data_IF_187810271117
#
_entry.id   IF_187810271117
#
_cell.length_a   1.000
_cell.length_b   1.000
_cell.length_c   1.000
_cell.angle_alpha   90.00
_cell.angle_beta   90.00
_cell.angle_gamma   90.00
#
_symmetry.space_group_name_H-M   'P 1'
#
loop_
_entity.id
_entity.type
_entity.pdbx_description
1 polymer ?
#
# COMPACT_ATOMS: atom_id res chain seq x y z
N UNK A 1 7.86 -9.22 9.54
CA UNK A 1 7.87 -10.45 8.29
C UNK A 1 8.91 -10.00 7.16
N UNK A 2 9.84 -10.55 6.33
CA UNK A 2 10.88 -10.29 5.13
C UNK A 2 10.66 -11.32 4.16
N UNK A 3 10.32 -10.80 2.58
CA UNK A 3 10.06 -11.73 1.93
C UNK A 3 10.78 -11.08 0.98
N UNK A 4 11.87 -11.95 0.36
CA UNK A 4 12.92 -11.59 -1.36
C UNK A 4 12.08 -11.99 -2.17
N UNK A 5 11.88 -10.81 -2.86
CA UNK A 5 11.48 -11.17 -4.18
C UNK A 5 12.65 -11.72 -5.18
N UNK A 6 12.05 -12.77 -6.05
CA UNK A 6 13.24 -13.11 -7.02
C UNK A 6 13.08 -12.50 -8.22
N UNK A 7 13.80 -12.59 -9.05
CA UNK A 7 14.10 -11.74 -10.27
C UNK A 7 12.90 -12.13 -10.73
N UNK A 8 12.37 -13.31 -11.24
CA UNK A 8 11.18 -12.62 -12.65
C UNK A 8 9.99 -12.15 -11.29
N UNK A 9 9.93 -12.55 -10.31
CA UNK A 9 8.72 -11.93 -9.43
C UNK A 9 8.94 -10.42 -9.36
N UNK A 10 10.21 -9.65 -9.48
CA UNK A 10 10.12 -8.28 -9.69
C UNK A 10 10.07 -7.90 -10.78
N UNK A 11 10.32 -8.55 -11.77
CA UNK A 11 9.95 -8.00 -13.40
C UNK A 11 8.59 -8.33 -13.59
N UNK A 12 7.88 -8.99 -12.70
CA UNK A 12 6.17 -9.24 -13.05
C UNK A 12 5.84 -7.82 -12.43
N UNK A 13 5.75 -7.88 -11.06
CA UNK A 13 5.84 -6.59 -10.40
C UNK A 13 5.80 -4.93 -10.97
N UNK A 14 6.89 -5.40 -11.47
CA UNK A 14 7.74 -3.84 -12.22
C UNK A 14 6.66 -3.46 -14.02
N UNK A 15 6.19 -4.68 -14.51
CA UNK A 15 5.29 -4.73 -14.84
C UNK A 15 4.17 -4.11 -15.23
N UNK A 16 3.46 -4.66 -14.00
CA UNK A 16 2.22 -4.44 -13.72
C UNK A 16 2.24 -2.95 -12.96
N UNK A 17 3.23 -2.17 -12.04
CA UNK A 17 3.51 -1.02 -11.96
C UNK A 17 3.53 0.10 -13.30
N UNK A 18 4.47 -0.15 -14.32
CA UNK A 18 4.49 0.75 -15.35
C UNK A 18 3.06 0.76 -16.14
N UNK A 19 2.74 -0.83 -16.35
CA UNK A 19 0.78 -0.34 -17.04
C UNK A 19 -0.41 0.03 -16.67
N UNK A 20 0.15 0.09 -15.28
CA UNK A 20 -0.85 1.17 -14.53
C UNK A 20 -0.93 2.52 -14.87
N UNK A 21 0.49 2.91 -14.97
CA UNK A 21 1.12 4.36 -15.25
C UNK A 21 0.49 4.69 -16.36
N UNK A 22 0.59 3.84 -17.37
CA UNK A 22 0.42 3.70 -19.00
C UNK A 22 -1.06 3.82 -19.27
N UNK A 23 -2.17 2.75 -18.29
CA UNK A 23 -3.18 3.11 -18.54
C UNK A 23 -3.82 4.62 -18.03
N UNK A 24 -3.03 4.94 -16.70
CA UNK A 24 -3.33 6.57 -16.07
C UNK A 24 -3.56 7.42 -17.25
N UNK A 25 -2.23 7.58 -17.52
CA UNK A 25 -1.79 8.18 -18.69
C UNK A 25 -2.57 8.18 -19.73
N UNK A 26 -3.30 7.01 -20.67
CA UNK A 26 -3.93 6.70 -21.67
C UNK A 26 -5.12 7.57 -21.23
N UNK A 27 -6.30 7.59 -20.09
CA UNK A 27 -6.96 7.77 -19.32
C UNK A 27 -7.28 9.66 -19.32
N UNK A 28 -5.74 9.89 -19.54
CA UNK A 28 -5.42 11.82 -18.40
C UNK A 28 -6.12 11.39 -16.99
N UNK A 29 -5.72 10.77 -15.93
CA UNK A 29 -6.42 10.34 -14.95
C UNK A 29 -4.82 11.65 -13.97
N UNK A 30 -5.77 12.21 -13.26
CA UNK A 30 -5.05 13.08 -12.24
C UNK A 30 -4.57 12.37 -11.43
N UNK A 31 -3.46 12.66 -10.74
CA UNK A 31 -2.35 12.32 -9.25
C UNK A 31 -3.57 12.38 -8.13
N UNK A 32 -3.96 11.13 -7.61
CA UNK A 32 -4.66 11.21 -6.16
C UNK A 32 -4.05 12.10 -5.28
N UNK A 33 -4.77 13.01 -4.30
CA UNK A 33 -4.16 14.12 -3.08
C UNK A 33 -2.66 14.71 -3.62
N UNK A 34 -3.30 15.53 -4.73
CA UNK A 34 -2.21 15.99 -5.20
C UNK A 34 -0.42 15.94 -5.07
N UNK A 35 -0.42 14.33 -5.39
CA UNK A 35 0.76 13.92 -5.55
C UNK A 35 1.43 14.73 -6.80
N UNK A 36 3.18 14.55 -5.77
CA UNK A 36 3.99 15.41 -7.05
C UNK A 36 5.44 14.79 -6.92
N UNK A 37 5.65 13.93 -7.95
CA UNK A 37 6.85 12.69 -8.13
C UNK A 37 6.63 12.03 -9.44
N UNK A 38 7.27 11.29 -9.34
CA UNK A 38 7.39 10.21 -10.60
C UNK A 38 6.72 8.92 -10.14
N UNK A 39 5.33 9.12 -10.77
CA UNK A 39 4.20 8.25 -10.67
C UNK A 39 4.38 6.65 -11.11
N UNK A 40 5.20 6.44 -12.27
CA UNK A 40 5.88 5.59 -12.43
C UNK A 40 6.34 4.46 -11.38
N UNK A 41 7.19 5.55 -11.02
CA UNK A 41 8.11 4.61 -9.23
C UNK A 41 7.02 4.05 -8.32
N UNK A 42 6.03 5.08 -8.29
CA UNK A 42 5.21 4.71 -7.02
C UNK A 42 4.43 3.38 -7.34
N UNK A 43 3.62 3.73 -8.66
CA UNK A 43 2.83 1.84 -8.97
C UNK A 43 3.99 0.91 -8.85
N UNK A 44 5.22 1.28 -9.39
CA UNK A 44 6.15 0.02 -9.29
C UNK A 44 6.36 -0.48 -7.69
N UNK A 45 6.42 0.63 -6.88
CA UNK A 45 7.09 0.33 -5.92
C UNK A 45 5.51 -0.02 -4.91
N UNK A 46 4.24 0.38 -5.75
CA UNK A 46 3.26 -0.32 -4.80
C UNK A 46 2.81 -1.92 -5.30
N UNK A 47 2.96 -2.22 -6.76
CA UNK A 47 2.96 -3.22 -6.99
C UNK A 47 3.99 -4.53 -5.81
N UNK A 48 5.19 -4.10 -6.36
CA UNK A 48 6.38 -4.97 -5.44
C UNK A 48 5.30 -5.13 -3.91
N UNK A 49 5.27 -4.37 -3.49
CA UNK A 49 5.01 -4.31 -1.61
C UNK A 49 3.29 -5.33 -2.15
N UNK A 50 2.24 -5.15 -2.81
CA UNK A 50 0.93 -5.92 -3.00
C UNK A 50 1.61 -7.06 -2.93
N UNK A 51 2.76 -7.83 -4.59
CA UNK A 51 3.17 -9.18 -4.62
C UNK A 51 4.22 -9.51 -3.17
N UNK A 52 4.37 -8.71 -2.75
CA UNK A 52 5.26 -9.21 -1.34
C UNK A 52 4.47 -9.69 -0.29
N UNK A 53 3.20 -8.85 0.33
CA UNK A 53 2.23 -9.30 0.91
C UNK A 53 0.99 -10.57 0.00
N UNK A 54 0.90 -10.78 -0.74
CA UNK A 54 0.18 -11.61 -1.01
C UNK A 54 1.24 -13.05 -1.26
N UNK A 55 2.32 -12.80 -1.28
CA UNK A 55 3.31 -14.42 -1.12
C UNK A 55 3.35 -13.99 0.32
N UNK A 56 3.50 -13.38 1.34
CA UNK A 56 3.63 -13.40 2.79
C UNK A 56 2.81 -14.59 3.41
N UNK A 57 0.87 -13.87 2.84
CA UNK A 57 -0.12 -14.82 2.98
C UNK A 57 -0.31 -15.54 2.20
N UNK A 58 0.55 -16.32 1.57
CA UNK A 58 -0.15 -17.66 0.41
C UNK A 58 -1.57 -16.54 0.04
N UNK A 59 -1.81 -15.80 -0.15
CA UNK A 59 -3.33 -15.26 -0.87
C UNK A 59 -3.47 -14.37 -2.24
N UNK A 60 -4.19 -14.54 -3.45
CA UNK A 60 -4.46 -13.85 -4.58
C UNK A 60 -3.98 -12.38 -4.52
N UNK A 61 -3.66 -12.36 -5.58
CA UNK A 61 -2.89 -11.01 -5.55
C UNK A 61 -3.73 -9.64 -6.74
N UNK A 62 -4.56 -8.91 -6.56
CA UNK A 62 -5.05 -8.13 -7.76
C UNK A 62 -4.62 -7.18 -8.39
N UNK A 63 -3.57 -7.61 -9.06
CA UNK A 63 -2.36 -7.06 -9.86
C UNK A 63 -2.90 -6.05 -10.75
N UNK A 64 -4.13 -5.98 -12.02
CA UNK A 64 -4.39 -4.86 -12.76
C UNK A 64 -5.70 -4.90 -13.34
N UNK A 65 -6.29 -3.93 -13.06
CA UNK A 65 -7.89 -4.13 -14.00
C UNK A 65 -7.99 -2.47 -14.01
N UNK A 66 -8.74 -2.14 -15.84
CA UNK A 66 -8.90 -1.21 -16.24
C UNK A 66 -10.08 -0.56 -15.38
N UNK A 67 -10.69 -1.73 -15.28
CA UNK A 67 -12.18 -0.72 -14.36
C UNK A 67 -11.54 -1.22 -12.85
N UNK A 68 -11.48 -0.03 -12.02
CA UNK A 68 -10.60 0.43 -11.01
C UNK A 68 -11.33 0.00 -10.26
N UNK A 69 -12.68 0.16 -10.20
CA UNK A 69 -13.99 0.24 -9.15
C UNK A 69 -14.16 -1.58 -9.21
N UNK A 70 -14.51 -2.51 -9.60
CA UNK A 70 -13.80 -4.04 -9.57
C UNK A 70 -12.50 -4.62 -8.77
N UNK A 71 -11.61 -3.66 -8.60
CA UNK A 71 -10.57 -4.42 -7.50
C UNK A 71 -10.86 -3.41 -6.41
N UNK A 72 -11.59 -4.26 -5.45
CA UNK A 72 -11.71 -4.07 -4.15
C UNK A 72 -11.24 -4.06 -2.51
N UNK A 73 -9.79 -5.23 -3.23
CA UNK A 73 -8.39 -4.82 -2.19
C UNK A 73 -7.37 -5.55 -3.28
N UNK A 74 -6.17 -5.29 -2.54
CA UNK A 74 -4.83 -5.26 -3.73
C UNK A 74 -4.82 -7.01 -3.34
N UNK A 75 -5.00 -7.51 -2.28
CA UNK A 75 -4.71 -8.76 -1.50
C UNK A 75 -6.14 -9.84 -1.33
N UNK A 76 -5.83 -10.42 -1.56
CA UNK A 76 -7.18 -11.29 -1.33
C UNK A 76 -8.50 -10.64 -1.69
N UNK A 77 -9.29 -10.52 -0.50
CA UNK A 77 -10.76 -10.05 -0.59
C UNK A 77 -10.92 -8.72 0.33
N UNK A 78 -10.10 -8.69 1.53
CA UNK A 78 -10.08 -7.37 2.41
C UNK A 78 -8.94 -6.69 2.51
N UNK A 79 -7.49 -7.09 1.70
CA UNK A 79 -6.47 -6.09 2.49
C UNK A 79 -5.82 -5.52 1.17
N UNK A 80 -5.57 -3.95 1.85
CA UNK A 80 -5.23 -3.02 1.55
C UNK A 80 -3.80 -2.54 1.49
N UNK A 81 -2.92 -2.62 1.07
CA UNK A 81 -1.39 -2.08 1.02
C UNK A 81 -0.71 -1.05 0.88
N UNK A 82 0.04 -0.54 1.89
CA UNK A 82 1.07 0.55 1.43
C UNK A 82 2.30 0.47 1.99
N UNK A 83 3.03 1.29 1.09
CA UNK A 83 4.25 1.20 1.00
C UNK A 83 5.64 2.22 1.53
N UNK A 84 6.11 2.62 1.77
CA UNK A 84 7.09 3.49 2.11
C UNK A 84 8.39 2.84 2.00
N UNK A 85 9.72 3.57 1.31
CA UNK A 85 11.24 3.80 1.19
C UNK A 85 11.44 4.35 2.59
N UNK A 86 11.23 4.87 3.92
CA UNK A 86 11.17 5.22 4.92
C UNK A 86 11.79 4.01 6.18
N UNK A 87 12.53 4.26 6.62
CA UNK A 87 12.83 2.35 7.71
C UNK A 87 12.13 3.23 8.98
N UNK A 88 11.58 3.89 8.88
CA UNK A 88 10.98 4.66 10.45
C UNK A 88 9.48 5.07 9.81
N UNK A 89 8.78 4.87 8.70
CA UNK A 89 7.56 5.49 7.57
C UNK A 89 6.84 4.74 8.63
N UNK A 90 5.20 5.61 8.60
CA UNK A 90 4.02 5.16 9.20
C UNK A 90 3.05 4.55 8.19
N UNK A 91 2.13 3.74 8.29
CA UNK A 91 1.23 3.50 7.79
C UNK A 91 0.72 4.88 7.21
N UNK A 92 0.08 5.01 5.86
CA UNK A 92 -1.13 6.31 5.42
C UNK A 92 -2.30 5.76 5.14
N UNK A 93 -3.40 6.53 5.89
CA UNK A 93 -4.46 6.49 5.46
C UNK A 93 -5.29 7.33 5.25
N UNK A 94 -6.18 7.23 4.20
CA UNK A 94 -7.04 8.74 3.66
C UNK A 94 -8.30 8.49 4.36
N UNK A 95 -9.00 9.67 4.08
CA UNK A 95 -10.11 10.08 4.93
C UNK A 95 -11.46 8.95 3.88
N UNK A 96 -11.24 8.79 2.34
CA UNK A 96 -11.97 7.74 1.81
C UNK A 96 -11.18 6.24 1.85
N UNK A 97 -10.50 5.85 2.38
CA UNK A 97 -10.10 4.48 2.72
C UNK A 97 -11.25 4.11 3.65
N UNK A 98 -11.50 2.66 3.26
CA UNK A 98 -12.88 1.92 3.96
C UNK A 98 -12.64 1.53 5.26
N UNK A 99 -13.48 1.42 5.77
CA UNK A 99 -13.32 1.22 7.17
C UNK A 99 -13.21 -0.23 8.09
N UNK A 100 -13.68 -0.71 6.75
CA UNK A 100 -13.62 -2.53 7.03
C UNK A 100 -12.82 -3.30 6.45
N UNK A 101 -11.34 -2.58 5.75
CA UNK A 101 -10.56 -3.36 4.77
C UNK A 101 -9.63 -3.07 6.02
N UNK A 102 -8.75 -4.17 6.08
CA UNK A 102 -7.38 -4.23 6.43
C UNK A 102 -6.43 -4.10 6.02
N UNK A 103 -5.48 -2.55 6.38
CA UNK A 103 -4.33 -2.04 5.62
C UNK A 103 -3.25 -2.72 6.48
N UNK A 104 -2.06 -2.77 5.41
CA UNK A 104 -0.59 -3.23 5.69
C UNK A 104 0.12 -2.72 5.21
N UNK A 105 1.29 -2.33 5.98
CA UNK A 105 2.43 -1.80 5.94
C UNK A 105 3.58 -2.51 5.14
N UNK A 106 4.19 -2.12 4.11
CA UNK A 106 5.69 -2.36 3.64
C UNK A 106 6.81 -1.68 3.51
N UNK A 107 7.90 -1.43 3.71
CA UNK A 107 8.73 -1.20 3.85
C UNK A 107 9.79 -1.67 2.66
N UNK A 108 10.26 -0.72 1.71
CA UNK A 108 10.93 -1.17 0.41
C UNK A 108 12.58 -1.04 0.29
N UNK A 109 12.99 -0.28 1.90
CA UNK A 109 14.35 0.29 1.88
C UNK A 109 15.27 -0.37 1.80
N UNK A 110 15.13 -1.90 1.72
CA UNK A 110 16.33 -2.55 1.63
C UNK A 110 15.93 -3.57 0.11
N UNK A 111 15.25 -3.26 -0.44
CA UNK A 111 14.87 -3.65 -2.17
C UNK A 111 16.32 -4.59 -2.27
N UNK A 112 16.17 -5.64 -3.05
CA UNK A 112 14.90 -6.82 -3.36
C UNK A 112 14.44 -7.31 -2.27
N UNK A 113 14.50 -7.04 -0.64
CA UNK A 113 13.95 -7.40 0.12
C UNK A 113 13.04 -6.82 0.54
N UNK A 114 11.50 -6.82 0.76
CA UNK A 114 10.54 -6.45 1.14
C UNK A 114 10.63 -6.81 2.54
N UNK A 115 10.12 -5.53 3.67
CA UNK A 115 9.69 -5.63 5.43
C UNK A 115 8.50 -5.56 5.41
N UNK A 116 7.54 -6.94 5.24
CA UNK A 116 6.28 -6.57 5.71
C UNK A 116 5.73 -6.52 7.01
N UNK A 117 5.73 -5.44 7.67
CA UNK A 117 5.75 -4.53 8.82
C UNK A 117 4.71 -5.54 9.80
N UNK A 118 3.28 -5.54 9.78
CA UNK A 118 2.08 -5.73 10.29
C UNK A 118 1.03 -5.00 9.26
N UNK A 119 -0.53 -4.93 10.27
CA UNK A 119 -1.64 -4.61 9.66
C UNK A 119 -2.35 -4.30 10.67
N UNK A 120 -3.43 -3.39 10.49
CA UNK A 120 -4.62 -2.73 11.13
C UNK A 120 -5.69 -2.96 10.78
N UNK A 121 -6.85 -2.55 11.11
CA UNK A 121 -8.17 -2.66 10.64
C UNK A 121 -7.98 -1.33 10.51
N UNK A 122 -9.02 -0.58 8.77
CA UNK A 122 -8.89 0.83 8.79
C UNK A 122 -9.89 1.53 10.04
N UNK A 123 -10.88 1.15 10.28
CA UNK A 123 -11.58 1.54 11.67
C UNK A 123 -10.98 2.14 12.87
N UNK A 124 -9.68 0.89 13.35
CA UNK A 124 -9.04 1.46 14.45
C UNK A 124 -7.76 2.28 13.98
N UNK A 125 -7.20 2.34 12.62
CA UNK A 125 -5.97 3.61 11.96
C UNK A 125 -6.60 4.97 11.65
N UNK A 126 -7.83 4.89 11.85
CA UNK A 126 -8.73 6.32 11.27
C UNK A 126 -9.24 6.53 12.57
N UNK A 127 -8.51 7.04 13.65
CA UNK A 127 -9.06 7.64 15.13
C UNK A 127 -8.09 9.06 14.92
N UNK A 128 -8.91 10.16 15.48
CA UNK A 128 -8.92 11.42 15.46
C UNK A 128 -6.80 12.06 16.05
N UNK A 129 -6.67 11.40 17.17
CA UNK A 129 -5.03 10.70 17.49
C UNK A 129 -4.37 10.61 15.96
N UNK A 130 -4.33 10.10 15.45
CA UNK A 130 -3.84 9.53 14.61
C UNK A 130 -3.97 10.80 12.83
N UNK A 131 -5.06 11.41 13.14
CA UNK A 131 -4.86 12.92 12.23
C UNK A 131 -3.71 14.01 11.87
N UNK A 132 -3.60 14.06 10.46
CA UNK A 132 -2.41 15.10 10.14
C UNK A 132 -2.70 15.63 9.11
N UNK A 133 -2.91 17.06 9.28
CA UNK A 133 -3.69 18.12 8.21
C UNK A 133 -2.76 18.00 6.74
N UNK A 134 -1.32 17.42 7.37
CA UNK A 134 0.08 17.65 6.07
C UNK A 134 0.52 19.64 6.69
N UNK A 135 0.48 19.76 7.69
CA UNK A 135 0.83 21.18 7.73
C UNK A 135 2.50 21.37 8.71
N UNK A 136 2.73 19.96 9.11
CA UNK A 136 3.91 19.67 9.94
C UNK A 136 4.85 19.12 9.07
N UNK A 137 4.69 18.96 8.33
CA UNK A 137 5.43 17.96 6.97
C UNK A 137 5.86 18.43 5.53
N UNK A 138 6.71 18.46 5.37
CA UNK A 138 7.02 19.29 3.94
C UNK A 138 6.68 18.42 2.79
N UNK A 139 6.93 16.81 2.81
CA UNK A 139 6.68 15.87 2.02
C UNK A 139 5.16 15.73 2.20
N UNK A 140 4.13 15.75 3.00
CA UNK A 140 2.91 15.93 3.01
C UNK A 140 1.99 16.88 2.84
N UNK A 141 2.64 18.43 2.61
CA UNK A 141 1.79 19.44 2.75
C UNK A 141 0.38 19.40 1.89
N UNK A 142 -0.51 19.69 1.90
CA UNK A 142 -1.81 19.75 1.33
C UNK A 142 -2.22 18.56 1.25
N UNK A 143 -1.67 17.25 1.79
CA UNK A 143 -2.46 15.87 2.09
C UNK A 143 -2.84 15.22 3.12
N UNK A 144 -3.71 15.91 3.75
CA UNK A 144 -3.99 15.45 5.14
C UNK A 144 -4.45 13.37 4.84
N UNK A 145 -4.12 12.68 6.27
CA UNK A 145 -4.06 11.49 6.65
C UNK A 145 -4.06 11.21 7.80
N UNK A 146 -4.45 10.14 7.70
CA UNK A 146 -4.28 9.07 9.09
C UNK A 146 -2.66 8.76 8.63
N UNK A 147 -1.92 9.01 9.83
CA UNK A 147 -0.43 8.48 10.10
C UNK A 147 -0.75 7.69 11.40
N UNK A 148 -0.43 6.39 10.94
CA UNK A 148 -0.78 5.29 12.44
C UNK A 148 0.46 4.78 12.61
N UNK A 149 1.02 4.76 13.78
CA UNK A 149 2.43 4.79 14.06
C UNK A 149 2.79 3.09 13.56
N UNK A 150 3.81 2.77 12.72
CA UNK A 150 4.41 1.58 12.26
C UNK A 150 4.18 0.61 13.80
N UNK A 151 4.93 1.20 14.97
CA UNK A 151 5.31 0.69 15.69
C UNK A 151 3.94 0.19 16.43
N UNK A 152 2.58 0.29 16.37
CA UNK A 152 1.51 -0.16 17.06
C UNK A 152 0.61 -0.95 15.96
N UNK A 153 1.20 -1.36 14.86
CA UNK A 153 0.45 -2.06 13.88
C UNK A 153 0.78 -3.48 14.39
N UNK A 154 -0.92 -4.31 14.49
CA UNK A 154 -0.39 -6.02 14.85
C UNK A 154 0.63 -6.73 14.41
N UNK A 155 1.02 -8.13 14.60
CA UNK A 155 1.87 -8.69 14.13
C UNK A 155 1.57 -9.25 13.04
N UNK A 156 2.05 -9.88 11.76
CA UNK A 156 2.00 -10.35 10.24
C UNK A 156 1.14 -11.58 10.91
N UNK A 157 1.83 -12.17 12.01
CA UNK A 157 1.17 -13.70 12.27
C UNK A 157 -0.04 -14.13 13.38
N UNK A 158 -0.82 -13.04 13.43
CA UNK A 158 -2.00 -12.47 14.29
C UNK A 158 -2.80 -12.00 13.59
N UNK A 159 -2.65 -11.84 12.05
CA UNK A 159 -3.52 -11.65 10.66
C UNK A 159 -4.70 -12.83 10.79
N UNK A 160 -5.59 -13.25 11.08
CA UNK A 160 -6.52 -14.47 11.05
C UNK A 160 -6.71 -14.49 9.73
N UNK A 161 -7.28 -15.61 9.11
CA UNK A 161 -7.46 -15.40 7.63
C UNK A 161 -9.18 -15.15 7.81
N UNK A 162 -9.83 -14.42 7.75
CA UNK A 162 -10.88 -13.87 7.41
C UNK A 162 -11.64 -14.13 5.69
N UNK A 163 -11.61 -15.63 6.13
CA UNK A 163 -12.51 -16.22 5.29
C UNK A 163 -13.66 -16.66 6.08
N UNK A 164 -15.04 -15.80 5.81
CA UNK A 164 -16.15 -16.36 6.20
C UNK A 164 -17.21 -15.57 5.22
#
# INVERSE_FOLDING_TARGET
MRIILTKTQREYADNVGIKRQAYNNSINKADAYGFKGDGTAIHVDGARAELAVALALSKDWADFAKDYDKIVADVGTNIQVRSTNYRHGNLLLHPKDRDDQVFVLVKSHDFPTMEVVGWVLGKDAKKKVYWEDGSQHKAFTGRPCYRYPHTKLNPMDSLEDTET
#
